data_IF_705398276945
#
_entry.id   IF_705398276945
#
_cell.length_a   1.000
_cell.length_b   1.000
_cell.length_c   1.000
_cell.angle_alpha   90.00
_cell.angle_beta   90.00
_cell.angle_gamma   90.00
#
_symmetry.space_group_name_H-M   'P 1'
#
loop_
_entity.id
_entity.type
_entity.pdbx_description
1 polymer ?
2 polymer ?
3 polymer ?
4 water ?
#
# COMPACT_ATOMS: atom_id res chain seq x y z
N UNK A 1 -2.37 -3.75 8.82
CA UNK A 1 -1.07 -4.02 8.22
C UNK A 1 -0.34 -2.76 7.76
N UNK A 2 0.87 -3.02 7.27
CA UNK A 2 1.76 -1.98 6.79
C UNK A 2 1.27 -1.39 5.46
N UNK A 3 1.73 -0.20 5.08
CA UNK A 3 1.31 0.36 3.79
C UNK A 3 1.78 -0.50 2.62
N UNK A 4 1.08 -0.41 1.49
CA UNK A 4 1.46 -1.14 0.28
C UNK A 4 2.67 -0.49 -0.39
N UNK A 5 3.24 -1.05 -1.45
CA UNK A 5 4.42 -0.43 -2.05
C UNK A 5 4.03 0.67 -3.02
N UNK A 6 5.04 1.42 -3.44
CA UNK A 6 4.79 2.49 -4.42
C UNK A 6 4.21 1.95 -5.73
N UNK A 7 3.43 2.80 -6.37
CA UNK A 7 2.87 2.46 -7.67
C UNK A 7 3.88 2.50 -8.79
N UNK B 1 -6.15 -5.05 6.23
CA UNK B 1 -5.04 -4.65 5.37
C UNK B 1 -4.62 -3.21 5.61
N UNK B 2 -3.36 -2.90 5.33
CA UNK B 2 -2.88 -1.54 5.48
C UNK B 2 -3.33 -0.63 4.35
N UNK B 3 -2.96 0.64 4.42
CA UNK B 3 -3.35 1.64 3.43
C UNK B 3 -2.59 1.44 2.12
N UNK B 4 -3.10 2.00 1.06
CA UNK B 4 -2.42 1.91 -0.23
C UNK B 4 -1.05 2.57 -0.14
N UNK B 5 -0.13 2.08 -0.98
CA UNK B 5 1.16 2.72 -1.11
C UNK B 5 1.08 4.09 -1.80
N UNK B 6 2.20 4.82 -1.87
CA UNK B 6 2.23 6.14 -2.48
C UNK B 6 2.26 6.08 -3.99
N UNK B 7 1.94 7.15 -4.68
CA UNK B 7 2.04 7.18 -6.14
C UNK B 7 3.44 6.81 -6.62
N UNK C 1 -2.47 -7.82 6.63
CA UNK C 1 -1.60 -7.87 5.46
C UNK C 1 -1.26 -6.49 4.92
N UNK C 2 -0.21 -6.33 4.13
CA UNK C 2 0.15 -5.05 3.54
C UNK C 2 -0.97 -4.52 2.65
N UNK C 3 -1.02 -3.19 2.51
CA UNK C 3 -2.05 -2.62 1.64
C UNK C 3 -1.69 -2.79 0.18
N UNK C 4 -2.57 -2.33 -0.71
CA UNK C 4 -2.34 -2.45 -2.14
C UNK C 4 -1.29 -1.49 -2.68
N UNK C 5 -0.74 -1.67 -3.88
CA UNK C 5 0.18 -0.71 -4.48
C UNK C 5 -0.52 0.62 -4.73
N UNK C 6 0.30 1.66 -4.76
CA UNK C 6 -0.22 3.00 -5.00
C UNK C 6 -0.50 3.16 -6.48
N UNK C 7 -1.07 4.29 -6.87
CA UNK C 7 -1.40 4.54 -8.28
C UNK C 7 -0.17 4.92 -9.07
#
# INVERSE_FOLDING_TARGET
GPPGPPG
PGPPGPP
PPGPPGP
#
